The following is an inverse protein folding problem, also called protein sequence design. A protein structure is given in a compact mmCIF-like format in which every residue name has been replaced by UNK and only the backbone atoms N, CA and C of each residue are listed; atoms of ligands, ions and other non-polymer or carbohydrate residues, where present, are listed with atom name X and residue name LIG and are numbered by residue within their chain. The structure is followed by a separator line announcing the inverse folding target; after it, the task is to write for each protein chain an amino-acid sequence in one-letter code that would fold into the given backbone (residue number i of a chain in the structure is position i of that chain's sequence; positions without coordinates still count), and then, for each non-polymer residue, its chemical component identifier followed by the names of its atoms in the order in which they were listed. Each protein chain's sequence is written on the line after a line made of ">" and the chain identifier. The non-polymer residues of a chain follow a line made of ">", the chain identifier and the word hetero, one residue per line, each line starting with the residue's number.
data_IF_845476526092
#
_entry.id   IF_845476526092
#
_cell.length_a   1.000
_cell.length_b   1.000
_cell.length_c   1.000
_cell.angle_alpha   90.00
_cell.angle_beta   90.00
_cell.angle_gamma   90.00
#
_symmetry.space_group_name_H-M   'P 1'
#
loop_
_entity.id
_entity.type
_entity.pdbx_description
1 polymer ?
#
# COMPACT_ATOMS: atom_id res chain seq x y z
N UNK A 1 11.58 31.28 -28.57
CA UNK A 1 12.49 29.90 -28.24
C UNK A 1 13.43 30.56 -27.17
N UNK A 2 13.03 29.49 -26.05
CA UNK A 2 13.98 29.13 -24.73
C UNK A 2 12.77 28.70 -23.79
N UNK A 3 12.57 27.28 -23.89
CA UNK A 3 13.70 26.19 -23.15
C UNK A 3 13.90 27.02 -21.80
N UNK A 4 13.70 25.75 -20.90
CA UNK A 4 13.93 25.59 -20.02
C UNK A 4 13.11 24.81 -18.84
N UNK A 5 12.53 23.70 -18.91
CA UNK A 5 13.50 22.45 -18.19
C UNK A 5 13.14 22.34 -17.01
N UNK A 6 12.48 21.33 -15.95
CA UNK A 6 12.16 20.33 -15.17
C UNK A 6 12.73 20.96 -13.75
N UNK A 7 11.50 21.13 -12.86
CA UNK A 7 11.64 19.97 -11.84
C UNK A 7 10.91 18.85 -11.39
N UNK A 8 10.89 18.03 -11.66
CA UNK A 8 10.35 16.62 -11.24
C UNK A 8 11.54 16.16 -9.94
N UNK A 9 10.52 16.74 -9.02
CA UNK A 9 11.05 16.44 -7.42
C UNK A 9 9.93 16.25 -6.79
N UNK A 10 9.85 14.58 -6.30
CA UNK A 10 10.98 14.36 -5.28
C UNK A 10 10.14 12.74 -5.28
N UNK A 11 10.84 11.34 -5.84
CA UNK A 11 11.06 10.25 -5.17
C UNK A 11 11.02 10.18 -3.60
N UNK A 12 10.36 10.98 -2.49
CA UNK A 12 10.00 10.54 -1.22
C UNK A 12 8.88 10.29 -1.16
N UNK A 13 9.15 8.70 -1.51
CA UNK A 13 7.57 7.84 -1.26
C UNK A 13 7.71 7.72 0.23
N UNK A 14 7.12 8.75 0.78
CA UNK A 14 6.11 8.61 1.81
C UNK A 14 4.80 7.89 1.33
N UNK A 15 5.15 6.13 1.67
CA UNK A 15 4.09 5.44 1.32
C UNK A 15 2.55 5.73 1.81
N UNK A 16 2.03 6.94 1.09
CA UNK A 16 0.64 7.59 1.38
C UNK A 16 0.00 6.03 1.75
N UNK A 17 -1.07 6.10 3.00
CA UNK A 17 -1.54 4.87 2.88
C UNK A 17 -3.12 4.57 2.13
N UNK A 18 -3.21 5.45 1.39
CA UNK A 18 -4.50 5.42 0.34
C UNK A 18 -3.64 4.82 -1.20
N UNK A 19 -2.11 5.02 -1.43
CA UNK A 19 -1.42 4.32 -2.63
C UNK A 19 -1.28 2.71 -1.90
N UNK A 20 -1.26 2.63 -0.59
CA UNK A 20 -0.70 1.19 -0.23
C UNK A 20 -1.92 0.13 -0.44
N UNK A 21 -3.15 0.65 -0.42
CA UNK A 21 -4.36 0.22 -0.33
C UNK A 21 -4.61 0.10 -1.65
N UNK A 22 -4.41 0.99 -2.75
CA UNK A 22 -4.65 0.87 -3.94
C UNK A 22 -3.98 -0.28 -4.62
N UNK A 23 -2.85 -0.49 -3.99
CA UNK A 23 -1.55 -1.52 -4.22
C UNK A 23 -2.11 -2.70 -4.16
N UNK A 24 -2.25 -2.89 -2.76
CA UNK A 24 -3.22 -4.22 -2.24
C UNK A 24 -3.79 -4.65 -2.91
N UNK A 25 -5.32 -3.60 -3.10
CA UNK A 25 -6.60 -4.27 -3.76
C UNK A 25 -6.24 -4.68 -5.27
N UNK A 26 -5.22 -4.32 -5.65
CA UNK A 26 -4.49 -4.47 -7.16
C UNK A 26 -3.96 -5.51 -7.64
N UNK A 27 -3.30 -5.98 -6.20
CA UNK A 27 -2.50 -7.35 -6.19
C UNK A 27 -3.30 -8.65 -5.26
N UNK A 28 -4.24 -8.00 -4.97
CA UNK A 28 -5.33 -8.92 -4.44
C UNK A 28 -6.02 -10.04 -5.74
N UNK A 29 -6.71 -8.42 -6.23
CA UNK A 29 -7.18 -8.72 -7.58
C UNK A 29 -6.53 -9.73 -8.69
N UNK A 30 -5.12 -9.61 -8.78
CA UNK A 30 -3.87 -10.41 -9.89
C UNK A 30 -3.54 -11.43 -9.18
N UNK A 31 -3.46 -11.67 -7.82
CA UNK A 31 -2.59 -12.80 -7.10
C UNK A 31 -3.37 -14.09 -6.67
N UNK A 32 -5.04 -13.54 -6.31
CA UNK A 32 -5.86 -14.85 -5.63
C UNK A 32 -5.08 -16.52 -6.32
N UNK A 33 -5.15 -16.53 -7.59
CA UNK A 33 -4.49 -17.93 -8.26
C UNK A 33 -3.36 -18.21 -7.16
N UNK A 34 -2.36 -17.49 -6.34
CA UNK A 34 -0.95 -17.71 -5.92
C UNK A 34 -0.50 -17.91 -4.38
N UNK A 35 -1.45 -17.25 -3.97
CA UNK A 35 -1.33 -17.10 -2.75
C UNK A 35 -2.59 -18.30 -1.82
N UNK A 36 -1.92 -18.83 -0.80
CA UNK A 36 -2.51 -19.69 0.26
C UNK A 36 -3.73 -18.58 0.71
N UNK A 37 -4.73 -19.78 1.17
CA UNK A 37 -5.88 -19.13 1.62
C UNK A 37 -5.84 -18.22 2.97
N UNK A 38 -4.51 -18.70 3.48
CA UNK A 38 -4.18 -18.12 4.86
C UNK A 38 -3.27 -16.58 4.71
N UNK A 39 -2.60 -16.71 3.24
CA UNK A 39 -1.87 -15.52 3.31
C UNK A 39 -2.90 -14.21 2.78
N UNK A 40 -3.93 -14.57 2.24
CA UNK A 40 -4.98 -14.22 1.56
C UNK A 40 -5.83 -13.16 2.67
N UNK A 41 -5.90 -14.11 3.79
CA UNK A 41 -6.90 -14.22 4.45
C UNK A 41 -6.00 -12.60 5.55
N UNK A 42 -4.77 -13.15 5.90
CA UNK A 42 -4.10 -12.06 6.55
C UNK A 42 -3.89 -10.78 5.81
N UNK A 43 -3.68 -10.77 4.85
CA UNK A 43 -3.37 -9.22 3.78
C UNK A 43 -4.84 -8.70 3.72
N UNK A 44 -5.83 -9.08 3.66
CA UNK A 44 -7.15 -8.54 3.72
C UNK A 44 -7.40 -7.86 5.00
N UNK A 45 -7.03 -9.06 6.27
CA UNK A 45 -7.20 -7.83 7.80
C UNK A 45 -5.90 -7.11 7.82
N UNK A 46 -4.70 -7.18 7.42
CA UNK A 46 -3.71 -5.67 7.79
C UNK A 46 -4.75 -4.51 6.78
N UNK A 47 -4.99 -4.94 5.36
CA UNK A 47 -5.82 -4.14 4.44
C UNK A 47 -6.90 -2.91 5.38
N UNK A 48 -7.57 -3.85 6.12
CA UNK A 48 -8.68 -3.45 6.65
C UNK A 48 -8.26 -2.70 8.10
N UNK A 49 -7.40 -2.85 8.72
CA UNK A 49 -7.04 -2.37 9.96
C UNK A 49 -5.85 -0.86 9.58
N UNK A 50 -5.10 -1.16 8.59
CA UNK A 50 -4.47 0.12 7.73
C UNK A 50 -5.85 1.24 7.42
N UNK A 51 -6.66 1.03 6.88
CA UNK A 51 -7.83 1.64 6.56
C UNK A 51 -8.65 2.23 7.87
N UNK A 52 -8.99 1.68 8.82
CA UNK A 52 -9.17 2.34 10.51
C UNK A 52 -8.37 3.25 10.90
N UNK A 53 -6.94 2.51 10.73
CA UNK A 53 -6.02 3.71 11.29
C UNK A 53 -6.29 4.86 11.06
N UNK A 54 -6.25 4.77 9.24
CA UNK A 54 -6.61 6.13 8.45
C UNK A 54 -7.49 7.06 8.63
N UNK A 55 -8.68 6.01 8.76
CA UNK A 55 -9.78 7.11 9.15
C UNK A 55 -9.96 7.36 10.46
N UNK A 56 -9.30 6.75 11.66
CA UNK A 56 -8.76 7.28 12.91
C UNK A 56 -7.94 8.88 12.46
N UNK A 57 -7.62 9.34 11.93
CA UNK A 57 -6.45 10.17 11.46
C UNK A 57 -5.13 9.40 12.34
N UNK A 58 -4.91 8.03 12.64
CA UNK A 58 -3.13 7.72 12.71
C UNK A 58 -2.58 6.80 11.27
N UNK A 59 -2.20 8.37 10.94
CA UNK A 59 -1.55 7.77 9.48
C UNK A 59 0.14 6.80 9.41
N UNK A 60 0.37 6.92 10.60
CA UNK A 60 1.88 6.06 10.89
C UNK A 60 1.54 5.46 11.28
N UNK A 61 0.56 4.71 12.04
CA UNK A 61 -0.11 2.91 12.03
C UNK A 61 -0.69 3.06 11.08
N UNK A 62 -1.07 3.64 10.16
CA UNK A 62 -2.01 2.48 9.02
C UNK A 62 -0.57 2.63 7.98
N UNK A 63 0.29 3.87 7.65
CA UNK A 63 1.61 3.47 6.92
C UNK A 63 2.10 1.80 6.88
N UNK A 64 2.88 1.78 8.80
CA UNK A 64 3.07 0.75 9.33
C UNK A 64 2.65 -0.75 8.82
N UNK A 65 0.77 -0.47 9.41
CA UNK A 65 0.31 -2.01 8.77
C UNK A 65 0.14 -2.58 7.28
N UNK A 66 -0.16 -1.30 6.72
CA UNK A 66 -0.16 -1.36 4.99
C UNK A 66 1.52 -1.79 4.44
N UNK A 67 2.20 -1.52 5.11
CA UNK A 67 3.28 -1.87 4.76
C UNK A 67 3.78 -3.22 4.91
N UNK A 68 3.40 -3.80 6.25
CA UNK A 68 3.10 -4.80 6.43
C UNK A 68 2.30 -5.97 5.68
N UNK A 69 1.69 -5.48 5.36
CA UNK A 69 0.25 -6.10 3.83
C UNK A 69 1.20 -6.22 2.81
N UNK A 70 2.00 -5.23 1.98
CA UNK A 70 2.62 -5.32 1.34
C UNK A 70 3.75 -6.46 1.16
N UNK A 71 4.60 -6.69 2.27
CA UNK A 71 5.65 -7.62 2.50
C UNK A 71 5.57 -8.79 2.01
N UNK A 72 4.06 -9.43 2.42
CA UNK A 72 3.60 -10.69 2.13
C UNK A 72 3.17 -11.13 1.05
N UNK A 73 3.31 -10.06 0.06
CA UNK A 73 2.90 -10.48 -2.05
C UNK A 73 4.44 -10.71 -1.82
N UNK A 74 5.66 -10.69 -1.17
CA UNK A 74 6.94 -10.86 -1.90
C UNK A 74 7.62 -12.35 -1.26
N UNK A 75 6.75 -12.73 -0.42
CA UNK A 75 7.33 -14.10 0.31
C UNK A 75 6.86 -15.05 -0.36
#
# INVERSE_FOLDING_TARGET
>A
LAFILILFSSSISIACPYQSMAEIDKRLESSTTNLSDEKLSRITELRSQGEFFLKSGNVDKSEEILNNALALFKQ
#
